data_IF_704044311181
#
_entry.id   IF_704044311181
#
_cell.length_a   1.000
_cell.length_b   1.000
_cell.length_c   1.000
_cell.angle_alpha   90.00
_cell.angle_beta   90.00
_cell.angle_gamma   90.00
#
_symmetry.space_group_name_H-M   'P 1'
#
loop_
_entity.id
_entity.type
_entity.pdbx_description
1 polymer ?
#
# COMPACT_ATOMS: atom_id res chain seq x y z
N UNK A 1 15.11 7.24 19.87
CA UNK A 1 14.06 7.56 20.75
C UNK A 1 13.57 6.59 21.42
N UNK A 2 13.70 6.62 22.81
CA UNK A 2 12.78 5.60 23.31
C UNK A 2 11.41 5.75 23.66
N UNK A 3 11.00 3.88 23.07
CA UNK A 3 10.03 3.72 23.10
C UNK A 3 8.97 4.81 24.45
N UNK A 4 8.11 5.61 23.87
CA UNK A 4 7.16 6.22 25.18
C UNK A 4 5.64 5.50 25.19
N UNK A 5 5.82 5.10 26.90
CA UNK A 5 4.61 3.60 26.95
C UNK A 5 3.62 4.77 27.12
N UNK A 6 2.49 4.11 25.81
CA UNK A 6 1.42 4.70 26.21
C UNK A 6 0.48 4.20 27.33
N UNK A 7 0.30 3.10 27.80
CA UNK A 7 -0.21 2.87 29.08
C UNK A 7 0.97 1.99 30.29
N UNK A 8 0.85 2.36 31.36
CA UNK A 8 1.62 1.64 32.44
C UNK A 8 0.85 -0.26 32.17
N UNK A 9 0.08 -0.43 32.07
CA UNK A 9 -1.12 -1.42 32.21
C UNK A 9 -0.82 -2.56 30.89
N UNK A 10 -0.64 -1.66 30.07
CA UNK A 10 -0.31 -2.62 28.59
C UNK A 10 1.15 -2.17 27.87
N UNK A 11 2.04 -2.77 28.48
CA UNK A 11 3.89 -2.26 27.93
C UNK A 11 3.61 -2.34 26.05
N UNK A 12 2.94 -3.41 25.70
CA UNK A 12 3.24 -3.62 24.05
C UNK A 12 2.48 -2.69 23.65
N UNK A 13 1.55 -1.97 24.28
CA UNK A 13 0.39 -0.60 23.74
C UNK A 13 1.42 0.43 23.26
N UNK A 14 1.12 0.84 21.98
CA UNK A 14 1.83 2.51 21.29
C UNK A 14 0.61 3.32 20.98
N UNK A 15 1.26 4.59 20.99
CA UNK A 15 0.18 5.97 20.63
C UNK A 15 0.47 5.54 19.03
N UNK A 16 -0.45 5.41 18.07
CA UNK A 16 -0.49 5.44 16.77
C UNK A 16 -1.61 6.83 16.23
N UNK A 17 -1.00 6.99 15.11
CA UNK A 17 -2.18 8.39 14.60
C UNK A 17 -2.41 8.38 13.44
N UNK A 18 -3.61 8.19 12.39
CA UNK A 18 -3.90 8.43 11.15
C UNK A 18 -4.78 10.06 10.91
N UNK A 19 -4.45 10.49 10.21
CA UNK A 19 -4.93 12.04 10.13
C UNK A 19 -5.28 12.93 11.59
N UNK A 20 -6.67 12.80 11.86
CA UNK A 20 -6.28 13.64 13.53
C UNK A 20 -7.41 12.66 14.39
N UNK A 21 -7.18 11.07 14.11
CA UNK A 21 -7.66 10.39 15.30
C UNK A 21 -6.24 9.34 15.28
N UNK A 22 -5.91 9.71 17.15
CA UNK A 22 -5.13 9.25 17.67
C UNK A 22 -5.63 7.71 18.79
N UNK A 23 -4.80 6.58 18.48
CA UNK A 23 -5.29 5.55 19.30
C UNK A 23 -4.33 5.04 20.00
N UNK A 24 -4.42 4.66 21.38
CA UNK A 24 -3.37 4.10 22.00
C UNK A 24 -3.78 2.63 21.57
N UNK A 25 -2.83 1.27 21.62
CA UNK A 25 -2.88 0.41 21.08
C UNK A 25 -2.06 -0.92 20.27
N UNK A 26 -2.74 -1.21 19.04
CA UNK A 26 -2.49 -2.15 17.69
C UNK A 26 -3.00 -1.31 16.81
N UNK A 27 -2.49 -2.44 15.94
CA UNK A 27 -2.85 -2.00 14.18
C UNK A 27 -3.27 -4.08 13.29
N UNK A 28 -4.17 -4.28 13.46
CA UNK A 28 -4.39 -5.42 12.93
C UNK A 28 -4.32 -5.28 11.05
N UNK A 29 -3.28 -6.06 10.55
CA UNK A 29 -3.04 -5.98 9.04
C UNK A 29 -3.89 -7.29 8.73
N UNK A 30 -4.58 -7.49 7.36
CA UNK A 30 -5.76 -8.78 7.11
C UNK A 30 -5.57 -8.93 5.42
N UNK A 31 -4.90 -9.90 5.45
CA UNK A 31 -4.73 -10.42 4.00
C UNK A 31 -6.21 -11.19 3.22
N UNK A 32 -6.88 -11.06 2.74
CA UNK A 32 -8.19 -12.21 1.76
C UNK A 32 -7.75 -12.59 0.44
N UNK A 33 -8.39 -13.92 -0.14
CA UNK A 33 -8.76 -13.37 -1.41
C UNK A 33 -9.50 -12.92 -1.95
N UNK A 34 -8.67 -12.27 -3.01
CA UNK A 34 -10.21 -11.65 -4.24
C UNK A 34 -10.45 -12.47 -5.84
N UNK A 35 -11.22 -12.62 -5.88
CA UNK A 35 -11.09 -13.21 -7.37
C UNK A 35 -11.69 -12.03 -8.40
N UNK A 36 -10.59 -12.20 -9.00
CA UNK A 36 -11.06 -11.07 -11.07
C UNK A 36 -12.41 -11.27 -11.49
N UNK A 37 -12.90 -10.03 -11.59
CA UNK A 37 -14.46 -10.19 -12.29
C UNK A 37 -14.52 -10.64 -13.62
N UNK A 38 -15.00 -11.94 -13.95
CA UNK A 38 -15.24 -12.01 -15.21
C UNK A 38 -13.97 -13.66 -15.83
N UNK A 39 -13.59 -13.66 -14.81
CA UNK A 39 -12.98 -14.74 -14.50
C UNK A 39 -13.58 -16.22 -13.51
N UNK A 40 -14.54 -16.84 -13.91
CA UNK A 40 -15.15 -17.97 -13.55
C UNK A 40 -14.06 -18.73 -13.36
N UNK A 41 -14.48 -19.94 -12.19
CA UNK A 41 -13.86 -21.02 -12.01
C UNK A 41 -14.60 -21.71 -12.83
N UNK A 42 -13.29 -22.15 -13.89
CA UNK A 42 -13.88 -23.22 -14.87
C UNK A 42 -15.52 -24.75 -14.07
N UNK A 43 -15.54 -24.60 -13.11
CA UNK A 43 -16.18 -25.36 -12.52
C UNK A 43 -17.56 -24.90 -11.81
N UNK A 44 -17.24 -23.17 -11.47
CA UNK A 44 -18.14 -23.14 -9.97
C UNK A 44 -19.78 -22.24 -10.66
N UNK A 45 -20.59 -22.67 -10.80
CA UNK A 45 -22.10 -21.97 -10.79
C UNK A 45 -22.19 -20.44 -9.75
N UNK A 46 -21.37 -20.80 -9.08
CA UNK A 46 -21.46 -20.41 -7.50
C UNK A 46 -20.18 -18.97 -7.20
N UNK A 47 -20.01 -17.97 -7.52
CA UNK A 47 -19.02 -17.40 -6.61
C UNK A 47 -18.33 -17.72 -5.12
N UNK A 48 -17.30 -17.97 -5.19
CA UNK A 48 -16.21 -18.13 -4.14
C UNK A 48 -16.43 -17.46 -3.08
N UNK A 49 -16.56 -17.39 -1.65
CA UNK A 49 -16.31 -16.37 -0.57
C UNK A 49 -14.92 -15.92 -0.75
N UNK A 50 -14.79 -14.47 -0.29
CA UNK A 50 -13.14 -14.20 -0.06
C UNK A 50 -13.11 -14.64 1.60
N UNK A 51 -12.16 -15.13 1.40
CA UNK A 51 -11.58 -15.79 2.63
C UNK A 51 -10.08 -14.76 3.40
N UNK A 52 -10.18 -14.81 4.44
CA UNK A 52 -9.29 -14.33 5.09
C UNK A 52 -8.13 -15.39 5.02
N UNK A 53 -6.69 -15.01 4.47
CA UNK A 53 -5.29 -15.83 4.59
C UNK A 53 -4.16 -15.48 5.24
N UNK A 54 -4.36 -14.41 5.95
CA UNK A 54 -3.15 -14.03 6.39
C UNK A 54 -3.53 -12.72 7.72
N UNK A 55 -2.82 -12.70 8.99
CA UNK A 55 -3.71 -12.35 9.71
C UNK A 55 -2.02 -11.46 10.38
N UNK A 56 -1.51 -10.53 10.36
CA UNK A 56 -0.78 -9.99 11.38
C UNK A 56 -1.13 -8.74 12.40
N UNK A 57 -0.57 -8.96 13.82
CA UNK A 57 -1.22 -8.03 14.46
C UNK A 57 0.86 -7.06 15.04
N UNK A 58 0.40 -5.82 15.23
CA UNK A 58 1.33 -4.91 15.47
C UNK A 58 1.28 -3.70 16.47
N UNK A 59 2.13 -3.35 17.21
CA UNK A 59 1.91 -2.06 17.89
C UNK A 59 1.35 -0.94 16.92
N UNK A 60 0.81 0.13 17.32
CA UNK A 60 0.16 1.11 16.75
C UNK A 60 1.28 2.31 16.04
N UNK A 61 2.12 2.12 16.34
CA UNK A 61 3.63 2.90 16.09
C UNK A 61 4.31 2.59 14.64
N UNK A 62 4.28 1.12 14.12
CA UNK A 62 4.83 0.58 13.10
C UNK A 62 3.98 0.93 12.02
N UNK A 63 4.61 1.41 10.76
CA UNK A 63 4.02 1.85 9.50
C UNK A 63 3.70 0.53 8.90
N UNK A 64 2.67 0.40 8.22
CA UNK A 64 1.91 -0.02 7.22
C UNK A 64 3.26 -0.74 6.24
N UNK A 65 3.75 -0.33 5.83
CA UNK A 65 5.14 -0.17 4.98
C UNK A 65 6.11 -1.16 5.15
N UNK A 66 6.28 -1.47 6.38
CA UNK A 66 6.97 -2.40 7.38
C UNK A 66 6.75 -4.02 7.43
N UNK A 67 5.19 -3.77 7.05
CA UNK A 67 4.52 -4.99 6.94
C UNK A 67 4.70 -5.92 5.30
N UNK A 68 4.82 -5.40 4.55
CA UNK A 68 4.72 -5.70 3.82
C UNK A 68 5.38 -7.16 3.45
N UNK A 69 6.65 -7.10 3.59
CA UNK A 69 7.49 -8.36 3.67
C UNK A 69 7.25 -9.01 4.29
N UNK A 70 6.88 -8.64 5.69
CA UNK A 70 6.28 -9.79 6.84
C UNK A 70 5.12 -10.66 6.04
N UNK A 71 4.16 -9.98 5.71
CA UNK A 71 3.02 -10.69 5.12
C UNK A 71 3.39 -11.50 4.09
N UNK A 72 4.34 -11.40 3.06
CA UNK A 72 4.64 -12.37 2.37
C UNK A 72 5.29 -13.00 2.73
N UNK A 73 6.21 -13.25 3.24
CA UNK A 73 6.98 -14.68 4.36
C UNK A 73 6.05 -15.39 5.05
N UNK A 74 5.25 -14.93 5.52
CA UNK A 74 3.76 -15.49 6.23
C UNK A 74 2.92 -15.96 5.41
N UNK A 75 2.55 -15.75 4.41
CA UNK A 75 2.01 -16.14 3.22
C UNK A 75 3.09 -17.25 2.53
N UNK A 76 4.20 -17.62 1.95
CA UNK A 76 4.79 -18.50 1.57
C UNK A 76 5.00 -19.16 2.45
N UNK A 77 5.25 -18.88 3.71
CA UNK A 77 5.20 -20.31 5.01
C UNK A 77 4.30 -21.10 4.70
N UNK A 78 3.13 -20.81 3.92
CA UNK A 78 1.78 -21.30 4.39
C UNK A 78 1.51 -21.52 2.31
N UNK A 79 2.21 -21.72 1.98
CA UNK A 79 1.91 -21.82 0.37
C UNK A 79 0.58 -21.21 -0.26
N UNK A 80 0.81 -19.96 -0.08
CA UNK A 80 -0.60 -19.37 -0.03
C UNK A 80 -0.46 -17.99 -1.13
N UNK A 81 1.23 -17.94 -1.48
CA UNK A 81 1.57 -16.59 -2.45
C UNK A 81 0.86 -16.33 -3.37
N UNK A 82 0.27 -15.55 -3.21
CA UNK A 82 -0.83 -14.80 -4.77
C UNK A 82 0.68 -14.18 -5.67
N UNK A 83 -0.48 -14.54 -6.56
CA UNK A 83 0.64 -13.76 -8.02
C UNK A 83 0.49 -12.26 -8.40
N UNK A 84 -0.81 -11.56 -7.77
CA UNK A 84 -0.68 -10.52 -7.39
C UNK A 84 -1.31 -9.75 -5.91
N UNK A 85 -1.03 -8.67 -5.29
CA UNK A 85 -1.20 -8.47 -4.19
C UNK A 85 -1.75 -7.07 -4.58
N UNK A 86 -3.01 -6.82 -3.59
CA UNK A 86 -3.32 -5.45 -3.98
C UNK A 86 -3.50 -5.07 -2.76
N UNK A 87 -2.47 -3.75 -2.40
CA UNK A 87 -2.56 -2.87 -1.51
C UNK A 87 -2.92 -1.57 -0.87
N UNK A 88 -3.14 -1.12 -0.27
CA UNK A 88 -3.63 0.60 0.32
C UNK A 88 -1.91 1.22 0.14
N UNK A 89 -2.19 2.69 -0.23
CA UNK A 89 -0.95 3.39 -0.11
C UNK A 89 -0.23 3.55 0.54
N UNK A 90 -0.75 2.69 1.67
CA UNK A 90 0.28 3.04 2.84
C UNK A 90 1.17 1.72 3.10
N UNK A 91 1.09 1.30 2.34
CA UNK A 91 2.28 -0.10 2.15
C UNK A 91 2.82 -0.61 1.33
N UNK A 92 3.30 0.44 0.09
CA UNK A 92 3.92 0.43 -0.64
C UNK A 92 5.46 0.77 -0.50
N UNK A 93 6.50 0.49 -1.01
CA UNK A 93 7.50 1.12 -1.10
C UNK A 93 8.13 0.89 -2.64
N UNK A 94 9.28 2.25 -3.55
CA UNK A 94 9.43 1.26 -4.91
C UNK A 94 10.75 0.26 -4.67
N UNK A 95 10.97 0.43 -2.95
CA UNK A 95 11.94 -0.92 -3.23
C UNK A 95 10.85 -2.40 -2.97
N UNK A 96 10.34 -2.24 -2.18
CA UNK A 96 9.31 -3.17 -1.90
C UNK A 96 8.40 -3.80 -2.96
N UNK A 97 7.86 -2.91 -4.27
CA UNK A 97 7.78 -3.26 -5.27
C UNK A 97 9.03 -4.13 -6.68
N UNK A 98 9.72 -3.91 -6.24
CA UNK A 98 10.68 -4.71 -7.03
C UNK A 98 11.27 -5.67 -6.45
N UNK A 99 11.47 -5.78 -4.72
CA UNK A 99 11.36 -6.88 -3.97
C UNK A 99 10.74 -7.95 -3.96
N UNK A 100 9.04 -7.30 -3.46
CA UNK A 100 8.43 -8.46 -4.14
C UNK A 100 7.92 -9.00 -5.42
N UNK A 101 8.42 -8.67 -6.36
CA UNK A 101 8.69 -9.58 -7.74
C UNK A 101 9.68 -10.37 -7.17
N UNK A 102 10.86 -10.14 -7.10
CA UNK A 102 12.03 -10.89 -6.92
C UNK A 102 12.28 -11.81 -6.45
N UNK A 103 11.85 -11.81 -5.01
CA UNK A 103 12.06 -12.78 -3.69
C UNK A 103 10.81 -13.27 -3.88
N UNK A 104 9.34 -13.14 -3.82
CA UNK A 104 8.21 -13.63 -4.25
C UNK A 104 7.68 -13.60 -4.97
N UNK A 105 8.15 -13.15 -6.35
CA UNK A 105 7.26 -13.28 -7.39
C UNK A 105 5.91 -13.02 -7.51
N UNK A 106 5.60 -11.85 -6.41
CA UNK A 106 4.57 -10.71 -6.14
C UNK A 106 4.40 -9.74 -7.35
N UNK A 107 3.41 -9.61 -7.85
CA UNK A 107 2.93 -7.82 -8.11
C UNK A 107 2.18 -7.46 -7.64
N UNK A 108 2.83 -6.09 -6.84
CA UNK A 108 2.01 -5.18 -5.93
C UNK A 108 0.96 -4.41 -7.22
N UNK A 109 0.08 -4.26 -6.80
CA UNK A 109 -1.07 -3.63 -6.94
C UNK A 109 -1.11 -2.34 -6.34
N UNK A 110 -0.74 -1.83 -6.23
CA UNK A 110 -0.88 -0.43 -5.49
C UNK A 110 -0.60 1.00 -5.69
N UNK A 111 -1.43 1.78 -4.90
CA UNK A 111 -1.07 3.68 -5.71
C UNK A 111 -0.46 3.92 -5.59
N UNK A 112 0.77 4.46 -6.00
CA UNK A 112 2.24 5.02 -5.99
C UNK A 112 1.84 6.64 -5.45
N UNK A 113 2.56 7.10 -4.81
CA UNK A 113 2.22 8.53 -4.42
C UNK A 113 2.64 9.62 -5.57
N UNK A 114 1.42 10.69 -5.52
CA UNK A 114 1.66 11.48 -6.27
C UNK A 114 3.00 12.47 -5.72
N UNK A 115 3.88 12.91 -7.39
CA UNK A 115 4.52 13.70 -6.60
C UNK A 115 4.17 15.27 -5.67
N UNK A 116 4.46 15.59 -4.53
CA UNK A 116 3.97 16.45 -4.29
C UNK A 116 4.55 18.04 -4.16
N UNK A 117 5.94 17.64 -5.00
CA UNK A 117 6.75 19.11 -5.15
C UNK A 117 5.94 20.29 -5.88
N UNK A 118 6.50 21.39 -5.26
CA UNK A 118 5.81 22.58 -5.67
C UNK A 118 6.14 22.76 -7.02
N UNK A 119 6.83 22.00 -7.93
CA UNK A 119 7.20 22.23 -9.37
C UNK A 119 6.07 21.15 -10.06
N UNK A 120 5.80 19.97 -9.18
CA UNK A 120 4.66 18.94 -9.54
C UNK A 120 3.64 19.75 -9.41
N UNK A 121 3.20 20.61 -8.37
CA UNK A 121 1.85 21.43 -8.15
C UNK A 121 1.73 22.33 -8.94
N UNK A 122 2.79 23.07 -9.40
CA UNK A 122 2.20 24.46 -10.34
C UNK A 122 2.20 23.88 -11.87
N UNK A 123 2.29 22.74 -12.09
CA UNK A 123 2.14 21.92 -13.25
C UNK A 123 2.73 23.10 -14.66
N UNK A 124 3.98 23.39 -14.42
CA UNK A 124 4.59 24.36 -15.76
C UNK A 124 5.57 23.46 -16.57
N UNK A 125 5.45 22.25 -16.08
CA UNK A 125 6.91 20.73 -17.02
C UNK A 125 7.73 20.79 -16.46
N UNK A 126 8.03 21.59 -15.02
CA UNK A 126 9.64 21.19 -13.93
C UNK A 126 9.83 20.66 -13.02
N UNK A 127 8.74 19.30 -12.65
CA UNK A 127 8.86 18.54 -12.08
C UNK A 127 10.14 17.67 -12.17
N UNK A 128 9.83 16.56 -11.59
CA UNK A 128 11.12 15.39 -11.62
C UNK A 128 10.83 14.75 -12.74
N UNK A 129 9.30 14.12 -13.19
CA UNK A 129 9.38 13.32 -14.26
C UNK A 129 9.15 13.79 -16.26
N UNK A 130 9.51 15.66 -15.89
CA UNK A 130 10.28 16.17 -17.21
C UNK A 130 11.50 15.92 -17.24
N UNK A 131 12.62 15.41 -16.55
CA UNK A 131 13.59 15.21 -16.95
C UNK A 131 14.51 13.96 -17.39
N UNK A 132 15.05 13.65 -17.94
CA UNK A 132 15.19 13.09 -19.06
C UNK A 132 16.40 12.36 -18.40
N UNK A 133 16.53 11.11 -17.77
CA UNK A 133 17.16 10.31 -16.94
C UNK A 133 18.26 9.29 -18.09
N UNK A 134 19.40 9.28 -18.07
CA UNK A 134 20.78 8.50 -18.96
C UNK A 134 21.29 8.03 -17.79
N UNK A 135 21.32 6.59 -17.18
CA UNK A 135 21.82 5.72 -16.16
C UNK A 135 23.37 5.17 -17.17
N UNK A 136 23.30 5.45 -18.10
CA UNK A 136 25.11 4.65 -18.85
C UNK A 136 25.71 5.57 -18.52
N UNK A 137 25.20 6.78 -18.89
CA UNK A 137 25.96 7.85 -19.12
C UNK A 137 26.36 8.92 -17.81
N UNK A 138 25.15 8.31 -16.92
CA UNK A 138 25.26 9.26 -15.57
C UNK A 138 24.78 10.07 -15.32
N UNK A 139 23.98 10.82 -16.35
CA UNK A 139 23.53 12.56 -16.82
C UNK A 139 22.19 12.52 -16.27
N UNK A 140 21.31 13.72 -16.04
CA UNK A 140 19.85 14.06 -16.81
C UNK A 140 19.87 15.29 -17.64
N UNK A 141 19.01 15.43 -18.11
CA UNK A 141 18.63 16.11 -18.89
C UNK A 141 17.26 17.14 -18.75
N UNK A 142 17.42 18.21 -18.21
CA UNK A 142 16.40 19.21 -18.19
C UNK A 142 15.50 19.39 -19.26
N UNK A 143 14.26 20.14 -19.16
CA UNK A 143 13.17 20.38 -20.29
C UNK A 143 13.78 21.23 -21.08
N UNK A 144 14.95 21.72 -20.63
CA UNK A 144 15.23 23.34 -21.23
C UNK A 144 16.77 22.81 -22.33
N UNK A 145 16.91 21.53 -22.19
CA UNK A 145 18.20 20.82 -23.14
C UNK A 145 19.42 20.84 -22.48
N UNK A 146 19.37 21.01 -21.21
CA UNK A 146 20.51 21.52 -21.03
C UNK A 146 20.88 20.15 -19.65
N UNK A 147 22.19 20.25 -19.86
CA UNK A 147 22.80 18.27 -19.14
C UNK A 147 23.31 18.39 -17.68
N UNK A 148 23.18 17.44 -16.71
CA UNK A 148 23.82 18.12 -15.57
C UNK A 148 25.04 18.12 -15.01
N UNK A 149 25.61 18.25 -14.08
CA UNK A 149 27.35 18.72 -13.98
C UNK A 149 27.41 17.44 -12.99
N UNK A 150 26.42 16.89 -12.38
CA UNK A 150 27.35 15.91 -11.22
C UNK A 150 26.21 14.72 -10.93
N UNK A 151 26.70 13.67 -10.71
CA UNK A 151 25.39 12.25 -10.42
C UNK A 151 26.22 11.82 -9.17
N UNK A 152 25.56 11.57 -8.25
CA UNK A 152 25.82 11.52 -6.77
C UNK A 152 25.04 10.49 -6.20
N UNK A 153 25.79 8.70 -6.43
CA UNK A 153 24.95 7.99 -5.29
C UNK A 153 24.61 8.28 -4.00
N UNK A 154 23.91 8.01 -3.10
CA UNK A 154 24.13 8.36 -1.84
C UNK A 154 23.21 7.22 -1.53
N UNK A 155 23.15 7.32 0.23
CA UNK A 155 22.47 6.13 1.01
C UNK A 155 21.80 7.47 1.82
N UNK A 156 20.34 7.65 2.04
CA UNK A 156 19.59 8.81 2.45
C UNK A 156 18.34 8.03 3.43
N UNK A 157 18.25 8.46 4.66
CA UNK A 157 17.33 7.82 5.53
C UNK A 157 17.25 6.31 4.92
N UNK A 158 18.61 5.48 4.94
CA UNK A 158 18.38 4.22 4.57
C UNK A 158 17.94 3.72 3.55
N UNK A 159 18.03 4.84 1.89
CA UNK A 159 17.38 4.76 0.95
C UNK A 159 18.14 4.81 0.18
N UNK A 160 18.92 3.84 -0.75
CA UNK A 160 19.84 4.65 -1.90
C UNK A 160 19.65 5.18 -3.06
N UNK A 161 19.76 6.04 -3.50
CA UNK A 161 19.45 7.69 -4.08
C UNK A 161 20.75 8.04 -4.73
N UNK A 162 20.19 8.89 -6.05
CA UNK A 162 21.21 9.45 -6.76
C UNK A 162 20.77 11.06 -6.32
N UNK A 163 21.78 12.03 -6.34
CA UNK A 163 21.62 13.38 -6.47
C UNK A 163 21.83 14.09 -7.46
N UNK A 164 21.09 14.13 -8.41
CA UNK A 164 21.61 14.98 -10.02
C UNK A 164 21.53 16.33 -9.78
N UNK A 165 22.47 17.06 -9.76
CA UNK A 165 22.84 18.51 -9.62
C UNK A 165 22.94 19.38 -11.28
N UNK A 166 22.34 20.15 -11.21
CA UNK A 166 22.59 21.05 -12.60
C UNK A 166 24.05 22.20 -12.00
N UNK A 167 24.67 22.66 -12.79
CA UNK A 167 25.50 23.66 -12.81
C UNK A 167 24.82 25.19 -12.79
N UNK A 168 25.51 25.94 -11.35
CA UNK A 168 24.72 26.94 -11.29
C UNK A 168 25.19 28.54 -12.62
N UNK A 169 26.24 27.87 -13.31
CA UNK A 169 26.51 28.71 -14.38
C UNK A 169 25.68 28.69 -15.98
N UNK A 170 24.72 27.08 -15.55
CA UNK A 170 23.80 26.91 -16.79
C UNK A 170 22.48 27.17 -16.28
N UNK A 171 22.00 27.01 -14.81
CA UNK A 171 20.88 27.59 -14.20
C UNK A 171 20.49 29.27 -13.74
N UNK A 172 21.46 29.47 -13.10
CA UNK A 172 21.49 30.52 -12.87
C UNK A 172 20.81 32.19 -14.23
N UNK A 173 21.66 31.58 -15.42
CA UNK A 173 20.92 32.38 -16.66
C UNK A 173 19.74 31.92 -17.04
N UNK A 174 19.05 30.35 -17.28
CA UNK A 174 17.84 30.28 -17.70
C UNK A 174 16.57 30.99 -17.34
N UNK A 175 16.01 31.39 -18.56
CA UNK A 175 14.64 32.41 -18.28
C UNK A 175 13.51 31.96 -17.51
N UNK A 176 13.53 30.66 -17.75
CA UNK A 176 12.74 29.56 -16.77
C UNK A 176 12.96 29.42 -15.37
N UNK A 177 14.02 29.42 -14.59
CA UNK A 177 14.47 29.25 -13.78
C UNK A 177 14.12 29.21 -12.50
N UNK A 178 12.98 30.21 -12.20
CA UNK A 178 11.94 30.59 -11.24
C UNK A 178 10.62 29.65 -11.22
N UNK A 179 10.48 28.95 -12.67
CA UNK A 179 9.41 27.73 -12.49
C UNK A 179 9.97 26.39 -12.12
N UNK A 180 11.04 25.94 -12.35
CA UNK A 180 12.31 25.36 -12.29
C UNK A 180 12.74 24.61 -10.79
N UNK A 181 13.11 26.05 -10.03
CA UNK A 181 13.63 25.68 -8.62
C UNK A 181 13.78 27.25 -8.22
N UNK A 182 13.79 27.02 -6.68
CA UNK A 182 13.25 27.73 -5.91
C UNK A 182 14.94 28.31 -4.87
N UNK A 183 15.89 26.90 -5.07
CA UNK A 183 16.80 27.36 -4.48
C UNK A 183 17.58 28.29 -4.13
N UNK A 184 18.32 28.56 -3.64
CA UNK A 184 18.61 29.94 -2.91
C UNK A 184 20.68 29.78 -4.00
N UNK A 185 20.35 29.07 -4.36
CA UNK A 185 22.00 28.72 -5.06
C UNK A 185 22.32 28.98 -6.46
N UNK A 186 20.76 28.94 -6.97
CA UNK A 186 20.25 29.21 -8.39
C UNK A 186 20.52 27.80 -9.15
N UNK A 187 20.50 26.84 -8.61
CA UNK A 187 20.53 25.64 -9.25
C UNK A 187 19.68 24.43 -9.07
N UNK A 188 19.30 23.87 -9.88
CA UNK A 188 18.99 22.82 -10.09
C UNK A 188 19.12 21.41 -8.95
N UNK A 189 18.48 20.67 -8.46
CA UNK A 189 18.89 19.17 -8.05
C UNK A 189 17.53 18.36 -7.85
N UNK A 190 17.55 17.27 -8.59
CA UNK A 190 16.86 16.32 -8.39
C UNK A 190 17.57 15.08 -7.88
N UNK A 191 16.68 14.14 -7.26
CA UNK A 191 17.14 13.00 -6.70
C UNK A 191 16.16 11.50 -6.97
N UNK A 192 16.51 10.86 -7.48
CA UNK A 192 15.98 9.42 -7.67
C UNK A 192 16.29 8.28 -7.62
N UNK A 193 15.85 7.16 -7.43
CA UNK A 193 16.24 6.50 -6.99
C UNK A 193 17.31 5.47 -8.49
N UNK A 194 17.86 4.21 -7.59
CA UNK A 194 18.93 3.45 -8.48
C UNK A 194 17.49 2.89 -9.64
N UNK A 195 18.63 2.50 -11.16
CA UNK A 195 18.13 2.24 -12.46
C UNK A 195 16.96 1.49 -11.94
N UNK A 196 16.84 -0.07 -11.51
CA UNK A 196 15.65 -0.84 -11.07
C UNK A 196 15.05 -0.71 -10.88
N UNK A 197 14.69 0.23 -9.33
CA UNK A 197 13.69 0.81 -8.97
C UNK A 197 12.99 2.09 -9.40
N UNK A 198 14.24 3.17 -10.18
CA UNK A 198 13.13 3.84 -11.16
C UNK A 198 12.66 4.02 -12.06
N UNK A 199 13.08 2.38 -13.12
CA UNK A 199 11.99 2.21 -13.98
C UNK A 199 10.75 1.35 -13.82
N UNK A 200 10.99 0.76 -12.62
CA UNK A 200 9.68 0.26 -11.67
C UNK A 200 8.54 1.35 -11.22
N UNK A 201 9.01 2.02 -10.90
CA UNK A 201 8.30 3.04 -10.69
C UNK A 201 7.83 3.65 -11.45
N UNK A 202 8.63 4.23 -12.95
CA UNK A 202 7.55 4.70 -13.83
C UNK A 202 6.86 3.81 -14.84
N UNK A 203 6.90 2.73 -14.75
CA UNK A 203 6.21 1.54 -15.25
C UNK A 203 4.59 1.69 -14.54
N UNK A 204 4.80 1.44 -12.93
CA UNK A 204 3.99 1.44 -12.98
C UNK A 204 2.82 2.68 -12.20
N UNK A 205 3.38 3.78 -12.49
CA UNK A 205 3.04 5.02 -12.90
C UNK A 205 1.86 4.77 -13.90
N UNK A 206 2.53 5.06 -15.45
CA UNK A 206 2.05 4.58 -16.86
C UNK A 206 0.93 3.45 -16.54
N UNK A 207 1.29 2.15 -15.82
CA UNK A 207 0.04 1.23 -15.70
C UNK A 207 -1.20 2.19 -15.05
N UNK A 208 -0.83 2.66 -13.76
CA UNK A 208 -1.83 3.00 -13.14
C UNK A 208 -3.08 4.29 -13.79
N UNK A 209 -2.58 4.89 -14.56
CA UNK A 209 -3.64 5.79 -15.42
C UNK A 209 -4.04 4.56 -16.34
N UNK A 210 -3.93 3.58 -16.84
CA UNK A 210 -4.99 2.52 -17.43
C UNK A 210 -6.31 2.24 -16.90
N UNK A 211 -7.12 1.93 -17.69
CA UNK A 211 -8.93 1.42 -16.69
C UNK A 211 -8.55 0.19 -16.62
N UNK A 212 -7.59 -1.08 -16.96
CA UNK A 212 -7.03 -1.91 -16.61
C UNK A 212 -6.46 -2.40 -15.17
N UNK A 213 -5.98 -0.91 -14.99
CA UNK A 213 -5.25 -1.51 -13.60
C UNK A 213 -6.27 -0.80 -12.64
N UNK A 214 -7.14 0.45 -13.60
CA UNK A 214 -8.43 0.92 -12.32
C UNK A 214 -8.90 -0.41 -12.06
N UNK A 215 -9.56 -1.28 -12.80
CA UNK A 215 -10.18 -2.16 -12.63
C UNK A 215 -9.95 -2.95 -11.75
N UNK A 216 -8.93 -3.43 -11.51
CA UNK A 216 -7.81 -4.27 -10.81
C UNK A 216 -7.82 -4.02 -9.70
N UNK A 217 -7.29 -2.56 -9.35
CA UNK A 217 -7.34 -1.87 -7.66
C UNK A 217 -8.61 -1.27 -7.26
N UNK A 218 -9.29 -1.74 -8.16
CA UNK A 218 -11.44 -1.00 -7.04
C UNK A 218 -11.51 -2.59 -6.63
N UNK A 219 -10.46 -3.95 -6.90
CA UNK A 219 -10.69 -5.16 -5.45
C UNK A 219 -10.40 -4.95 -4.70
N UNK A 220 -9.70 -4.16 -4.36
CA UNK A 220 -9.20 -3.91 -2.82
C UNK A 220 -10.38 -3.36 -2.27
N UNK A 221 -10.92 -2.81 -2.50
CA UNK A 221 -12.36 -2.07 -1.79
C UNK A 221 -12.93 -3.55 -0.86
N UNK A 222 -12.74 -5.03 -1.36
CA UNK A 222 -13.59 -5.84 -0.75
C UNK A 222 -12.46 -6.15 0.71
N UNK A 223 -11.43 -5.89 1.24
CA UNK A 223 -10.77 -5.58 2.18
C UNK A 223 -11.63 -5.00 3.54
N UNK A 224 -11.91 -3.39 3.11
CA UNK A 224 -12.80 -2.77 3.63
C UNK A 224 -13.80 -3.24 4.35
N UNK A 225 -14.94 -4.02 3.36
CA UNK A 225 -15.61 -4.38 4.02
C UNK A 225 -15.56 -5.71 4.70
N UNK A 226 -13.96 -6.45 5.07
CA UNK A 226 -13.67 -7.22 5.75
C UNK A 226 -13.59 -6.55 7.02
N UNK A 227 -12.96 -5.83 6.60
CA UNK A 227 -12.73 -4.55 8.14
C UNK A 227 -13.83 -4.59 8.98
N UNK A 228 -14.90 -3.70 8.30
CA UNK A 228 -16.63 -3.63 8.65
C UNK A 228 -17.45 -4.63 9.05
N UNK A 229 -16.77 -5.74 8.62
CA UNK A 229 -17.53 -6.90 8.82
C UNK A 229 -17.15 -7.32 10.28
N UNK A 230 -15.64 -7.42 10.45
CA UNK A 230 -14.99 -7.48 11.56
C UNK A 230 -15.32 -6.93 12.67
N UNK A 231 -15.44 -5.51 12.46
CA UNK A 231 -15.98 -4.64 13.54
C UNK A 231 -17.31 -4.96 14.26
N UNK A 232 -18.38 -5.66 13.28
CA UNK A 232 -19.67 -5.46 13.56
C UNK A 232 -19.85 -6.75 14.20
N UNK A 233 -19.22 -7.92 13.70
CA UNK A 233 -19.27 -9.22 14.36
C UNK A 233 -18.43 -9.33 15.42
N UNK A 234 -17.38 -8.94 15.66
CA UNK A 234 -16.19 -9.41 16.43
C UNK A 234 -16.00 -8.30 17.45
N UNK A 235 -16.06 -7.28 17.23
CA UNK A 235 -15.69 -5.66 18.00
C UNK A 235 -14.29 -5.57 17.63
N UNK A 236 -13.57 -5.50 16.20
CA UNK A 236 -12.25 -5.73 15.95
C UNK A 236 -11.56 -4.68 15.89
N UNK A 237 -12.53 -3.58 16.39
CA UNK A 237 -11.60 -2.47 17.20
C UNK A 237 -11.29 -2.28 18.44
N UNK A 238 -11.51 -3.26 19.35
CA UNK A 238 -10.93 -3.34 20.93
C UNK A 238 -10.33 -4.37 21.28
N UNK A 239 -9.11 -3.66 21.34
CA UNK A 239 -8.44 -4.87 22.34
C UNK A 239 -9.39 -5.50 23.62
N UNK A 240 -9.19 -6.37 23.53
CA UNK A 240 -10.00 -7.29 24.79
C UNK A 240 -8.99 -8.25 25.93
N UNK A 241 -7.59 -8.20 25.73
CA UNK A 241 -6.44 -8.60 26.39
C UNK A 241 -5.35 -7.39 26.57
N UNK A 242 -4.67 -7.56 27.18
CA UNK A 242 -2.95 -6.57 27.61
C UNK A 242 -2.01 -7.66 26.91
N UNK A 243 -1.12 -7.12 26.03
CA UNK A 243 0.09 -7.59 25.18
C UNK A 243 -0.24 -7.64 24.12
N UNK A 244 0.57 -7.58 23.14
CA UNK A 244 0.96 -7.74 21.43
C UNK A 244 0.20 -9.48 21.03
N UNK A 245 0.92 -10.57 21.70
CA UNK A 245 0.51 -11.73 21.59
C UNK A 245 -0.85 -12.35 21.50
N UNK A 246 -1.47 -11.65 22.51
CA UNK A 246 -3.16 -12.17 23.06
C UNK A 246 -4.18 -11.40 22.30
N UNK A 247 -3.60 -10.18 21.86
CA UNK A 247 -4.05 -9.21 20.74
C UNK A 247 -4.24 -10.07 19.91
N UNK A 248 -2.59 -10.37 19.38
CA UNK A 248 -2.78 -11.59 17.88
C UNK A 248 -4.09 -12.06 18.07
N UNK A 249 -3.71 -13.48 19.28
CA UNK A 249 -4.90 -14.59 19.10
C UNK A 249 -6.31 -13.93 18.90
N UNK A 250 -6.73 -13.05 19.06
CA UNK A 250 -8.01 -12.21 19.53
C UNK A 250 -8.42 -12.03 18.06
N UNK A 251 -7.41 -11.25 17.37
CA UNK A 251 -7.33 -11.05 15.80
C UNK A 251 -7.08 -12.49 15.06
N UNK A 252 -6.82 -13.19 15.05
CA UNK A 252 -6.81 -15.04 14.38
C UNK A 252 -8.67 -15.27 14.93
N UNK A 253 -8.89 -15.56 15.68
CA UNK A 253 -9.86 -15.83 16.48
C UNK A 253 -11.24 -14.78 15.46
N UNK A 254 -11.07 -13.56 15.62
CA UNK A 254 -12.27 -12.43 15.13
C UNK A 254 -11.78 -13.31 12.95
N UNK A 255 -10.56 -13.43 12.77
CA UNK A 255 -10.76 -13.95 11.13
C UNK A 255 -11.03 -15.35 10.96
N UNK A 256 -11.00 -16.15 12.14
CA UNK A 256 -11.47 -17.51 11.74
C UNK A 256 -13.12 -17.28 11.55
N UNK A 257 -13.90 -16.40 12.51
CA UNK A 257 -14.91 -16.73 12.66
C UNK A 257 -15.63 -15.45 11.81
N UNK A 258 -15.13 -15.19 10.97
CA UNK A 258 -15.68 -14.32 9.82
C UNK A 258 -15.36 -15.32 8.35
N UNK A 259 -13.89 -15.88 8.38
CA UNK A 259 -13.80 -17.67 7.49
C UNK A 259 -15.18 -18.38 7.63
N UNK A 260 -15.31 -18.70 8.74
CA UNK A 260 -16.88 -19.21 9.02
C UNK A 260 -17.84 -19.15 8.70
N UNK A 261 -18.60 -17.62 9.11
CA UNK A 261 -19.81 -17.26 8.79
C UNK A 261 -19.93 -17.03 7.06
N UNK A 262 -18.75 -16.60 6.48
CA UNK A 262 -18.39 -16.65 5.05
C UNK A 262 -18.96 -17.95 4.08
N UNK A 263 -18.36 -19.18 4.20
CA UNK A 263 -18.44 -20.27 3.97
C UNK A 263 -19.89 -21.07 4.73
N UNK A 264 -20.43 -20.59 6.01
CA UNK A 264 -21.55 -21.07 6.02
C UNK A 264 -22.71 -20.59 4.80
N UNK A 265 -22.40 -19.12 4.97
CA UNK A 265 -23.52 -18.46 3.78
C UNK A 265 -23.02 -18.92 2.48
N UNK A 266 -22.22 -19.12 2.01
CA UNK A 266 -21.83 -19.98 0.42
C UNK A 266 -22.44 -21.48 0.29
N UNK A 267 -21.88 -22.49 1.29
CA UNK A 267 -22.77 -23.24 1.44
C UNK A 267 -24.36 -23.27 1.60
N UNK A 268 -24.89 -22.69 2.17
CA UNK A 268 -26.66 -22.59 1.65
C UNK A 268 -26.58 -21.07 0.40
N UNK A 269 -25.88 -20.60 -0.53
CA UNK A 269 -26.09 -20.48 -1.33
C UNK A 269 -26.92 -18.70 -1.12
N UNK A 270 -26.46 -18.19 0.67
CA UNK A 270 -26.65 -17.42 0.88
C UNK A 270 -26.01 -15.74 -0.15
N UNK A 271 -26.48 -15.01 -0.60
CA UNK A 271 -26.20 -13.91 -0.93
C UNK A 271 -24.57 -13.21 -0.26
N UNK A 272 -23.30 -13.60 -0.96
CA UNK A 272 -21.84 -12.80 -0.35
C UNK A 272 -22.11 -11.55 -0.12
N UNK A 273 -23.00 -10.70 -1.08
CA UNK A 273 -22.73 -9.57 -0.54
C UNK A 273 -23.44 -8.49 0.30
N UNK A 274 -24.06 -9.64 1.20
CA UNK A 274 -24.99 -8.81 2.35
C UNK A 274 -24.24 -9.82 3.43
N UNK A 275 -23.62 -8.75 4.16
CA UNK A 275 -22.77 -9.56 5.57
C UNK A 275 -24.12 -9.47 6.69
N UNK A 276 -25.09 -9.01 6.76
CA UNK A 276 -26.14 -8.96 8.23
C UNK A 276 -27.48 -8.69 7.01
N UNK A 277 -27.96 -9.59 6.83
CA UNK A 277 -29.71 -9.65 6.79
C UNK A 277 -30.27 -9.41 8.22
N UNK A 278 -31.05 -8.05 8.17
CA UNK A 278 -31.53 -7.99 9.79
C UNK A 278 -32.62 -9.10 9.62
N UNK A 279 -33.03 -9.28 11.02
CA UNK A 279 -34.23 -10.07 11.07
C UNK A 279 -35.85 -9.95 10.49
N UNK A 280 -35.68 -8.82 9.84
CA UNK A 280 -36.71 -8.37 9.08
C UNK A 280 -37.28 -9.06 7.87
N UNK A 281 -35.87 -8.62 7.46
CA UNK A 281 -35.20 -9.20 6.19
C UNK A 281 -35.39 -10.41 5.78
N UNK A 282 -34.77 -11.15 7.18
CA UNK A 282 -34.87 -12.85 7.22
C UNK A 282 -36.13 -13.25 6.82
N UNK A 283 -37.27 -12.54 7.42
CA UNK A 283 -38.50 -13.23 7.31
C UNK A 283 -39.22 -12.38 6.17
N UNK A 284 -39.06 -11.35 5.70
CA UNK A 284 -39.34 -11.18 4.15
C UNK A 284 -38.90 -12.06 3.59
N UNK A 285 -37.26 -12.27 3.24
CA UNK A 285 -37.21 -13.90 2.20
C UNK A 285 -37.53 -15.12 2.56
N UNK A 286 -37.84 -15.43 4.10
CA UNK A 286 -38.77 -16.70 4.37
C UNK A 286 -40.24 -16.69 4.07
N UNK A 287 -41.10 -15.43 3.98
CA UNK A 287 -41.65 -15.55 3.48
C UNK A 287 -42.55 -14.94 1.92
N UNK A 288 -41.10 -15.03 0.91
CA UNK A 288 -41.04 -15.07 -0.43
C UNK A 288 -40.98 -15.65 -0.81
N UNK A 289 -40.21 -17.14 -0.46
CA UNK A 289 -40.09 -18.45 -0.57
C UNK A 289 -41.18 -19.13 -0.44
#
# INVERSE_FOLDING_TARGET
>A
MTPEFASPYDTDARCGGKRDTFWNGYKVHVSETCERPGTPPADATVPRPNLITNVATTDASVPDVAMTEPIHQALDGRGLLPGEHYLDSGYPSAELMSGSLADFGITLITPLLADHSPQARAGTGFDRAAFTIDFDREQATCPQGQTSSSWNPVTQRGTDTIVITFATATCGPCPVREQCTTSRTRRRQITVHPRAVHEAQRAARADQETKDWQAKYALRAGVEGTIRQGIAVTDLRHARYRGLAKTHLQHVFSAVALNLIRLDAWWNGHPLDRTRTSHLTRLELALAA
#
